data_IF_775659421952
#
_entry.id   IF_775659421952
#
_cell.length_a   1.000
_cell.length_b   1.000
_cell.length_c   1.000
_cell.angle_alpha   90.00
_cell.angle_beta   90.00
_cell.angle_gamma   90.00
#
_symmetry.space_group_name_H-M   'P 1'
#
loop_
_entity.id
_entity.type
_entity.pdbx_description
1 polymer ?
#
# COMPACT_ATOMS: atom_id res chain seq x y z
N UNK A 1 -19.90 -19.63 -7.00
CA UNK A 1 -20.16 -18.55 -6.17
C UNK A 1 -19.84 -17.57 -7.93
N UNK A 2 -20.93 -17.34 -8.84
CA UNK A 2 -21.29 -16.86 -9.92
C UNK A 2 -21.48 -14.98 -9.52
N UNK A 3 -20.13 -14.37 -10.19
CA UNK A 3 -19.69 -13.22 -9.83
C UNK A 3 -20.62 -11.73 -10.71
N UNK A 4 -21.34 -11.43 -9.36
CA UNK A 4 -22.29 -10.24 -10.11
C UNK A 4 -21.48 -9.11 -11.16
N UNK A 5 -21.06 -9.22 -12.70
CA UNK A 5 -20.16 -8.79 -13.48
C UNK A 5 -20.53 -6.79 -13.40
N UNK A 6 -22.07 -6.28 -12.95
CA UNK A 6 -22.20 -5.21 -12.72
C UNK A 6 -21.95 -4.67 -11.58
N UNK A 7 -22.41 -5.28 -10.50
CA UNK A 7 -21.68 -5.04 -9.07
C UNK A 7 -20.31 -5.07 -9.07
N UNK A 8 -19.31 -5.69 -9.81
CA UNK A 8 -18.10 -5.52 -9.91
C UNK A 8 -17.87 -4.06 -10.44
N UNK A 9 -17.77 -4.27 -11.89
CA UNK A 9 -17.59 -2.63 -12.18
C UNK A 9 -17.79 -1.32 -11.97
N UNK A 10 -19.05 -1.73 -11.10
CA UNK A 10 -20.16 -0.55 -10.36
C UNK A 10 -18.30 -0.13 -9.03
N UNK A 11 -18.32 -1.32 -8.24
CA UNK A 11 -17.40 -1.01 -7.50
C UNK A 11 -15.90 -0.60 -7.79
N UNK A 12 -15.60 -1.47 -8.76
CA UNK A 12 -14.07 -1.05 -9.67
C UNK A 12 -14.11 0.45 -9.64
N UNK A 13 -15.19 1.27 -10.22
CA UNK A 13 -15.21 2.38 -10.62
C UNK A 13 -15.55 3.55 -9.62
N UNK A 14 -16.23 3.26 -8.52
CA UNK A 14 -16.70 3.83 -7.16
C UNK A 14 -15.31 3.91 -6.68
N UNK A 15 -14.55 3.36 -6.40
CA UNK A 15 -13.43 2.79 -5.47
C UNK A 15 -12.07 3.21 -5.75
N UNK A 16 -12.02 3.37 -6.82
CA UNK A 16 -10.54 3.04 -7.85
C UNK A 16 -10.59 4.05 -8.92
N UNK A 17 -11.59 4.62 -8.95
CA UNK A 17 -11.75 5.66 -10.57
C UNK A 17 -11.20 5.17 -11.84
N UNK A 18 -11.42 4.21 -12.06
CA UNK A 18 -10.99 3.32 -13.62
C UNK A 18 -12.24 3.26 -14.24
N UNK A 19 -12.44 3.60 -15.65
CA UNK A 19 -13.14 3.40 -16.46
C UNK A 19 -14.22 1.99 -16.73
N UNK A 20 -15.60 2.15 -16.85
CA UNK A 20 -16.04 1.19 -16.92
C UNK A 20 -16.34 0.46 -18.11
N UNK A 21 -16.35 0.71 -19.27
CA UNK A 21 -15.96 0.06 -20.46
C UNK A 21 -14.86 -0.67 -20.94
N UNK A 22 -13.78 0.21 -20.31
CA UNK A 22 -12.63 -0.59 -20.48
C UNK A 22 -12.38 -1.49 -19.52
N UNK A 23 -12.46 -1.80 -18.08
CA UNK A 23 -13.03 -2.43 -17.22
C UNK A 23 -13.50 -3.68 -17.34
N UNK A 24 -15.57 -3.47 -17.69
CA UNK A 24 -15.87 -4.29 -18.32
C UNK A 24 -15.22 -5.38 -19.93
N UNK A 25 -15.25 -4.53 -20.99
CA UNK A 25 -14.24 -4.86 -22.03
C UNK A 25 -13.07 -6.26 -21.79
N UNK A 26 -12.11 -5.72 -21.35
CA UNK A 26 -10.85 -6.88 -20.08
C UNK A 26 -11.44 -7.82 -19.84
N UNK A 27 -12.46 -7.55 -18.94
CA UNK A 27 -13.11 -8.96 -17.60
C UNK A 27 -13.79 -9.55 -18.72
N UNK A 28 -14.65 -9.34 -19.24
CA UNK A 28 -15.78 -10.09 -20.18
C UNK A 28 -15.07 -10.62 -21.43
N UNK A 29 -14.16 -9.93 -21.93
CA UNK A 29 -14.17 -10.45 -23.66
C UNK A 29 -12.93 -11.38 -23.54
N UNK A 30 -11.76 -11.23 -22.42
CA UNK A 30 -10.65 -11.61 -22.41
C UNK A 30 -10.33 -12.38 -21.31
N UNK A 31 -10.70 -11.76 -20.15
CA UNK A 31 -10.37 -12.61 -18.90
C UNK A 31 -10.93 -14.06 -18.92
N UNK A 32 -12.46 -13.69 -18.64
CA UNK A 32 -13.24 -14.41 -18.37
C UNK A 32 -13.11 -15.75 -19.33
N UNK A 33 -12.57 -15.45 -20.54
CA UNK A 33 -12.81 -16.80 -22.07
C UNK A 33 -11.00 -17.22 -22.14
N UNK A 34 -10.23 -16.83 -21.27
CA UNK A 34 -8.68 -17.44 -21.25
C UNK A 34 -8.66 -18.79 -20.70
N UNK A 35 -8.75 -19.64 -21.33
CA UNK A 35 -8.85 -21.01 -21.09
C UNK A 35 -7.57 -21.57 -20.06
N UNK A 36 -6.07 -21.05 -21.10
CA UNK A 36 -4.81 -20.91 -20.49
C UNK A 36 -4.62 -20.26 -18.85
N UNK A 37 -5.01 -19.44 -18.67
CA UNK A 37 -5.47 -18.47 -17.41
C UNK A 37 -6.37 -19.52 -16.15
N UNK A 38 -7.77 -20.36 -17.02
CA UNK A 38 -8.50 -21.06 -15.91
C UNK A 38 -7.78 -21.88 -15.61
N UNK A 39 -6.59 -22.61 -16.45
CA UNK A 39 -6.14 -23.59 -16.34
C UNK A 39 -4.40 -24.14 -15.29
N UNK A 40 -4.16 -22.75 -15.19
CA UNK A 40 -3.61 -22.24 -14.11
C UNK A 40 -3.52 -21.98 -12.81
N UNK A 41 -5.08 -21.31 -12.73
CA UNK A 41 -5.46 -20.57 -11.64
C UNK A 41 -6.01 -21.88 -10.81
N UNK A 42 -6.08 -22.95 -11.43
CA UNK A 42 -6.55 -24.41 -10.71
C UNK A 42 -5.28 -24.99 -9.89
N UNK A 43 -4.45 -24.90 -10.55
CA UNK A 43 -3.08 -25.24 -9.75
C UNK A 43 -2.11 -24.56 -9.54
N UNK A 44 -2.41 -23.06 -9.06
CA UNK A 44 -2.00 -22.02 -8.77
C UNK A 44 -2.47 -20.93 -7.63
N UNK A 45 -2.58 -20.87 -6.27
CA UNK A 45 -3.07 -20.09 -6.04
C UNK A 45 -2.20 -18.34 -5.87
N UNK A 46 -1.37 -18.00 -6.75
CA UNK A 46 -0.60 -16.91 -6.82
C UNK A 46 -1.32 -16.25 -8.64
N UNK A 47 -2.29 -15.82 -8.84
CA UNK A 47 -2.73 -15.97 -10.43
C UNK A 47 -2.14 -14.49 -10.66
N UNK A 48 -1.80 -13.56 -9.81
CA UNK A 48 -1.18 -12.56 -10.33
C UNK A 48 -0.17 -12.04 -11.34
N UNK A 49 0.75 -12.83 -10.37
CA UNK A 49 2.31 -12.32 -11.41
C UNK A 49 2.39 -13.27 -13.13
N UNK A 50 1.48 -14.29 -12.78
CA UNK A 50 1.14 -14.45 -14.10
C UNK A 50 0.16 -14.09 -15.33
N UNK A 51 -0.81 -13.22 -14.72
CA UNK A 51 -1.22 -12.02 -15.75
C UNK A 51 -0.33 -11.21 -16.06
N UNK A 52 -0.27 -11.71 -17.76
CA UNK A 52 0.28 -10.25 -18.76
C UNK A 52 -0.20 -8.93 -18.40
N UNK A 53 0.68 -7.93 -17.66
CA UNK A 53 0.35 -6.68 -17.63
C UNK A 53 -0.44 -5.85 -18.91
N UNK A 54 0.42 -6.26 -19.79
CA UNK A 54 -0.08 -5.72 -21.27
C UNK A 54 -1.40 -5.84 -21.59
N UNK A 55 -1.68 -7.25 -21.92
CA UNK A 55 -3.07 -8.03 -22.11
C UNK A 55 -3.80 -7.32 -20.58
N UNK A 56 -3.79 -7.29 -19.91
CA UNK A 56 -4.78 -7.34 -18.81
C UNK A 56 -4.59 -5.88 -17.53
N UNK A 57 -4.31 -4.66 -18.42
CA UNK A 57 -3.67 -3.99 -18.02
C UNK A 57 -4.20 -2.87 -16.64
N UNK A 58 -5.85 -3.13 -16.89
CA UNK A 58 -6.53 -2.58 -15.70
C UNK A 58 -6.57 -3.51 -14.82
N UNK A 59 -6.99 -4.83 -15.29
CA UNK A 59 -7.20 -5.83 -13.83
C UNK A 59 -5.56 -5.87 -13.02
N UNK A 60 -4.87 -5.75 -13.64
CA UNK A 60 -3.57 -5.90 -12.74
C UNK A 60 -3.30 -4.92 -12.06
N UNK A 61 -3.54 -3.60 -12.58
CA UNK A 61 -3.75 -2.33 -11.73
C UNK A 61 -4.79 -2.26 -10.26
N UNK A 62 -5.93 -3.06 -10.88
CA UNK A 62 -7.27 -2.92 -9.81
C UNK A 62 -6.50 -4.22 -8.38
N UNK A 63 -6.50 -5.08 -9.02
CA UNK A 63 -5.42 -6.11 -8.43
C UNK A 63 -4.31 -5.53 -7.37
N UNK A 64 -3.47 -4.55 -7.82
CA UNK A 64 -2.44 -3.77 -6.80
C UNK A 64 -2.90 -3.18 -6.31
N UNK A 65 -4.58 -2.24 -6.76
CA UNK A 65 -4.83 -0.87 -5.68
C UNK A 65 -5.46 -2.30 -4.60
N UNK A 66 -5.99 -3.10 -4.78
CA UNK A 66 -6.65 -4.30 -3.68
C UNK A 66 -5.54 -4.62 -2.54
N UNK A 67 -4.34 -5.14 -3.39
CA UNK A 67 -3.15 -5.74 -2.24
C UNK A 67 -2.38 -4.91 -1.07
N UNK A 68 -2.42 -3.29 -1.94
CA UNK A 68 -1.84 -2.18 -1.52
C UNK A 68 -3.02 -1.40 0.08
N UNK A 69 -4.10 -1.88 -0.28
CA UNK A 69 -4.97 -1.40 0.80
C UNK A 69 -4.74 -2.56 2.28
N UNK A 70 -4.60 -3.75 2.03
CA UNK A 70 -4.15 -4.33 3.01
C UNK A 70 -2.55 -4.34 3.36
N UNK A 71 -1.82 -3.97 2.77
CA UNK A 71 -0.47 -3.55 2.93
C UNK A 71 -0.13 -2.56 3.76
N UNK A 72 -1.15 -1.43 3.21
CA UNK A 72 -0.99 -0.24 4.06
C UNK A 72 -1.69 -0.08 5.37
N UNK A 73 -2.67 -0.70 5.39
CA UNK A 73 -3.42 -1.51 7.23
C UNK A 73 -2.56 -1.91 7.67
N UNK A 74 -1.58 -2.89 7.16
CA UNK A 74 -0.46 -3.97 7.82
C UNK A 74 0.50 -2.65 8.10
N UNK A 75 1.19 -2.04 7.51
CA UNK A 75 2.24 -1.09 7.96
C UNK A 75 1.89 0.08 8.62
N UNK A 76 0.57 0.74 8.68
CA UNK A 76 -0.18 1.34 9.57
C UNK A 76 -0.31 0.83 10.92
N UNK A 77 -0.36 -0.12 11.52
CA UNK A 77 -0.75 -0.97 12.30
C UNK A 77 0.27 -0.92 13.09
N UNK A 78 1.45 -1.65 12.09
CA UNK A 78 3.23 -1.71 12.62
C UNK A 78 3.72 -0.94 13.30
N UNK A 79 3.21 1.03 12.45
CA UNK A 79 4.29 1.89 12.70
C UNK A 79 3.25 2.28 14.13
N UNK A 80 2.14 2.18 14.57
CA UNK A 80 1.85 2.82 15.54
C UNK A 80 1.86 1.63 16.78
N UNK A 81 2.09 0.43 16.47
CA UNK A 81 2.57 -0.34 17.37
C UNK A 81 3.89 -0.40 17.72
N UNK A 82 4.73 0.46 16.93
CA UNK A 82 6.10 0.94 17.30
C UNK A 82 6.39 2.25 18.16
N UNK A 83 5.40 3.03 17.73
CA UNK A 83 4.81 4.17 18.36
C UNK A 83 4.80 3.92 19.27
N UNK A 84 4.07 3.49 20.25
CA UNK A 84 3.61 3.33 21.43
C UNK A 84 4.83 2.55 21.95
N UNK A 85 4.85 1.38 21.53
CA UNK A 85 6.53 1.10 22.52
C UNK A 85 7.73 2.07 22.76
N UNK A 86 7.65 3.40 21.63
CA UNK A 86 9.12 4.59 22.04
C UNK A 86 8.20 5.13 23.33
N UNK A 87 6.94 5.34 22.74
CA UNK A 87 5.99 6.61 23.97
C UNK A 87 6.38 5.89 25.56
N UNK A 88 6.35 4.41 25.47
CA UNK A 88 6.12 3.96 26.73
C UNK A 88 7.77 3.96 27.35
N UNK A 89 8.79 3.74 26.26
CA UNK A 89 9.99 3.66 27.40
C UNK A 89 10.56 5.26 27.42
N UNK A 90 10.55 6.52 26.88
CA UNK A 90 10.38 7.38 26.86
C UNK A 90 9.82 8.46 27.42
N UNK A 91 8.52 8.08 27.62
CA UNK A 91 7.59 9.14 28.23
C UNK A 91 7.26 10.57 27.39
N UNK A 92 7.53 10.38 25.92
CA UNK A 92 7.18 11.30 25.38
C UNK A 92 6.17 11.88 24.97
N UNK A 93 5.15 12.75 24.87
CA UNK A 93 4.10 12.94 23.82
C UNK A 93 4.52 13.18 22.75
N UNK A 94 4.26 11.83 21.98
CA UNK A 94 4.32 11.52 20.82
C UNK A 94 3.32 11.67 19.53
N UNK A 95 2.19 12.03 20.41
CA UNK A 95 0.98 12.57 19.29
C UNK A 95 1.11 14.03 19.17
N UNK A 96 1.43 15.28 19.83
CA UNK A 96 2.08 16.07 19.40
C UNK A 96 2.97 16.72 17.97
N UNK A 97 3.74 15.68 18.21
CA UNK A 97 5.45 15.73 17.38
C UNK A 97 4.89 14.83 16.18
N UNK A 98 4.03 13.85 16.04
CA UNK A 98 3.81 13.03 15.36
C UNK A 98 3.98 13.14 13.21
N UNK A 99 3.31 14.08 13.33
CA UNK A 99 3.86 15.17 11.99
C UNK A 99 5.16 15.19 11.71
N UNK A 100 5.78 16.21 12.69
CA UNK A 100 7.12 16.01 12.34
C UNK A 100 8.28 14.58 12.05
N UNK A 101 7.68 13.52 12.96
CA UNK A 101 8.32 12.09 12.98
C UNK A 101 8.27 11.74 11.95
N UNK A 102 7.12 11.42 11.30
CA UNK A 102 6.31 11.17 9.93
C UNK A 102 7.36 11.74 8.83
N UNK A 103 7.58 13.32 9.20
CA UNK A 103 8.04 13.95 8.16
C UNK A 103 9.53 14.21 8.08
N UNK A 104 10.04 13.68 8.90
CA UNK A 104 11.85 13.67 9.48
C UNK A 104 12.22 12.13 8.96
N UNK A 105 11.16 10.56 9.18
CA UNK A 105 10.87 9.53 8.39
C UNK A 105 11.19 9.71 7.26
N UNK A 106 10.46 10.73 6.39
CA UNK A 106 10.02 10.14 5.12
C UNK A 106 11.12 11.39 4.46
N UNK A 107 11.26 12.16 4.68
CA UNK A 107 12.41 13.49 4.61
C UNK A 107 14.08 12.46 3.72
N UNK A 108 14.52 12.55 2.39
CA UNK A 108 15.71 12.72 2.43
C UNK A 108 16.75 13.58 3.47
N UNK A 109 16.30 14.34 4.05
CA UNK A 109 17.34 15.01 4.84
C UNK A 109 18.16 14.35 6.00
N UNK A 110 19.76 14.48 5.64
CA UNK A 110 20.41 13.68 6.74
C UNK A 110 21.11 14.77 7.38
N UNK A 111 20.43 14.72 8.96
CA UNK A 111 20.78 16.12 9.44
C UNK A 111 22.46 15.38 9.99
N UNK A 112 23.11 16.48 10.17
CA UNK A 112 24.57 16.26 10.11
C UNK A 112 24.76 16.59 11.72
N UNK A 113 24.28 15.07 12.47
CA UNK A 113 24.55 14.81 14.32
C UNK A 113 25.77 15.44 14.44
N UNK A 114 27.21 14.96 13.78
CA UNK A 114 28.69 15.53 13.77
C UNK A 114 28.37 17.12 14.33
N UNK A 115 28.30 17.79 13.23
CA UNK A 115 28.35 19.02 13.15
C UNK A 115 27.00 19.70 14.49
N UNK A 116 25.99 19.16 14.65
CA UNK A 116 25.10 19.50 15.77
C UNK A 116 25.80 19.41 16.94
N UNK A 117 26.62 18.37 17.40
CA UNK A 117 27.04 17.81 18.53
C UNK A 117 28.30 19.32 19.03
N UNK A 118 29.00 19.22 17.18
CA UNK A 118 29.72 20.21 17.87
C UNK A 118 29.83 21.58 17.82
N UNK A 119 28.30 21.87 17.61
CA UNK A 119 27.93 23.28 17.99
C UNK A 119 27.16 23.32 19.26
N UNK A 120 27.15 22.43 20.18
CA UNK A 120 26.03 21.98 20.86
C UNK A 120 26.96 22.41 22.14
N UNK A 121 27.01 23.53 22.64
CA UNK A 121 27.95 23.46 24.11
C UNK A 121 27.39 22.81 25.16
N UNK A 122 28.34 21.99 25.78
CA UNK A 122 27.76 20.72 27.25
C UNK A 122 26.98 21.96 27.91
N UNK A 123 25.82 21.70 28.13
CA UNK A 123 25.29 21.99 29.55
C UNK A 123 25.36 21.53 30.90
N UNK A 124 26.58 21.58 31.35
CA UNK A 124 26.56 20.84 32.89
C UNK A 124 25.23 20.68 33.15
N UNK A 125 24.82 19.62 33.49
CA UNK A 125 23.50 19.40 34.49
C UNK A 125 23.93 19.48 35.40
N UNK A 126 23.22 20.77 36.46
CA UNK A 126 23.32 21.13 37.72
C UNK A 126 22.47 20.26 39.34
#
# INVERSE_FOLDING_TARGET
>A
MEIDMQQFSTSVTQNFSEDIAATEMEVIASFKNDLALKSLASNTKRIWPLVSKYKYSVLCRFALKVKTLFSLTYLCESSFSNMKFIKNKYVIDLQIHLDNFIRMAVSNYTSNIKKIVSESECQASH
#
